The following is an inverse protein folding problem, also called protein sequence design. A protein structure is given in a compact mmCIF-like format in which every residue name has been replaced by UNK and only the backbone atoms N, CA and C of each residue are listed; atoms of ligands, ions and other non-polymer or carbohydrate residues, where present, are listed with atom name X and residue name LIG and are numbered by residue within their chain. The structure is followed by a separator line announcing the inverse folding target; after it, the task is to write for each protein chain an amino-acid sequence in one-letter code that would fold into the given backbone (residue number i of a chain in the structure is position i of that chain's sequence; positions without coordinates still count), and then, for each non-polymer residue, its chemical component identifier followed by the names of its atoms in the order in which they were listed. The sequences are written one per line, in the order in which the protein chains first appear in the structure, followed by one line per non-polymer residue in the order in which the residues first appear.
data_IF_070563353979
#
_entry.id   IF_070563353979
#
_cell.length_a   1.000
_cell.length_b   1.000
_cell.length_c   1.000
_cell.angle_alpha   90.00
_cell.angle_beta   90.00
_cell.angle_gamma   90.00
#
_symmetry.space_group_name_H-M   'P 1'
#
loop_
_entity.id
_entity.type
_entity.pdbx_description
1 polymer ?
#
# COMPACT_ATOMS: atom_id res chain seq x y z
N UNK A 1 29.03 -28.84 -13.33
CA UNK A 1 28.84 -28.57 -11.91
C UNK A 1 28.91 -26.84 -11.88
N UNK A 2 30.40 -26.74 -12.69
CA UNK A 2 30.59 -24.80 -11.97
C UNK A 2 29.74 -24.20 -12.79
N UNK A 3 29.26 -24.67 -14.01
CA UNK A 3 28.31 -23.25 -14.77
C UNK A 3 26.95 -23.09 -14.16
N UNK A 4 26.69 -24.30 -13.70
CA UNK A 4 25.17 -24.33 -12.75
C UNK A 4 25.00 -23.45 -11.41
N UNK A 5 26.38 -23.34 -10.73
CA UNK A 5 26.98 -22.79 -9.76
C UNK A 5 27.09 -20.99 -10.00
N UNK A 6 27.86 -20.71 -11.62
CA UNK A 6 28.09 -19.63 -11.74
C UNK A 6 26.92 -19.06 -12.20
N UNK A 7 26.11 -19.64 -12.67
CA UNK A 7 24.62 -19.24 -13.46
C UNK A 7 23.90 -18.65 -11.94
N UNK A 8 23.75 -20.00 -11.21
CA UNK A 8 22.92 -19.45 -9.97
C UNK A 8 23.33 -17.96 -8.93
N UNK A 9 24.77 -17.47 -9.17
CA UNK A 9 25.49 -16.94 -8.35
C UNK A 9 24.70 -15.85 -9.36
N UNK A 10 25.18 -15.31 -10.66
CA UNK A 10 24.80 -14.67 -11.21
C UNK A 10 23.29 -13.87 -11.48
N UNK A 11 22.51 -15.05 -11.18
CA UNK A 11 21.11 -14.34 -11.05
C UNK A 11 20.34 -13.82 -9.61
N UNK A 12 21.40 -14.31 -8.98
CA UNK A 12 20.75 -14.12 -7.26
C UNK A 12 21.73 -12.70 -7.01
N UNK A 13 22.77 -12.08 -7.93
CA UNK A 13 23.40 -10.85 -7.84
C UNK A 13 22.53 -10.06 -8.69
N UNK A 14 22.02 -10.64 -10.07
CA UNK A 14 21.11 -9.71 -10.76
C UNK A 14 19.93 -9.69 -9.75
N UNK A 15 19.62 -10.45 -9.04
CA UNK A 15 17.88 -10.36 -8.76
C UNK A 15 18.33 -9.45 -7.87
N UNK A 16 19.55 -9.70 -6.57
CA UNK A 16 19.56 -8.49 -5.65
C UNK A 16 20.08 -7.22 -6.11
N UNK A 17 20.72 -6.48 -7.53
CA UNK A 17 21.09 -5.15 -7.61
C UNK A 17 19.48 -4.43 -8.26
N UNK A 18 18.50 -5.47 -8.79
CA UNK A 18 17.22 -5.02 -9.45
C UNK A 18 16.51 -4.96 -8.55
N UNK A 19 16.32 -5.67 -7.36
CA UNK A 19 15.43 -5.47 -5.99
C UNK A 19 15.83 -4.59 -5.10
N UNK A 20 17.38 -3.82 -5.07
CA UNK A 20 18.13 -2.74 -4.28
C UNK A 20 17.20 -1.75 -5.53
N UNK A 21 17.28 -1.70 -6.60
CA UNK A 21 16.89 -0.46 -7.00
C UNK A 21 14.72 -0.40 -6.93
N UNK A 22 14.07 -1.33 -7.14
CA UNK A 22 12.84 -1.80 -6.35
C UNK A 22 12.46 -1.10 -5.01
N UNK A 23 13.09 -1.64 -4.21
CA UNK A 23 13.22 -0.46 -3.24
C UNK A 23 13.61 0.43 -2.53
N UNK A 24 14.49 1.30 -3.31
CA UNK A 24 14.71 2.06 -3.68
C UNK A 24 13.70 3.34 -3.95
N UNK A 25 12.87 2.70 -4.75
CA UNK A 25 11.66 3.45 -5.76
C UNK A 25 11.12 4.65 -5.10
N UNK A 26 10.65 4.13 -3.72
CA UNK A 26 9.63 4.92 -2.51
C UNK A 26 10.30 5.99 -2.24
N UNK A 27 11.67 6.47 -2.01
CA UNK A 27 12.30 7.35 -2.21
C UNK A 27 11.95 8.85 -2.43
N UNK A 28 11.81 8.85 -3.58
CA UNK A 28 11.33 9.96 -3.82
C UNK A 28 9.98 10.67 -3.12
N UNK A 29 8.98 9.58 -2.74
CA UNK A 29 7.88 9.72 -2.03
C UNK A 29 8.16 10.00 -0.75
N UNK A 30 8.96 9.81 -0.16
CA UNK A 30 9.66 9.75 1.38
C UNK A 30 10.33 11.26 1.19
N UNK A 31 10.87 11.63 0.29
CA UNK A 31 11.52 12.73 0.05
C UNK A 31 10.75 13.99 0.37
N UNK A 32 9.44 13.74 -0.47
CA UNK A 32 7.96 14.58 -0.65
C UNK A 32 8.02 14.65 1.03
N UNK A 33 7.21 14.12 1.49
CA UNK A 33 7.14 13.94 3.04
C UNK A 33 7.92 14.73 3.83
N UNK A 34 8.78 14.35 3.90
CA UNK A 34 9.91 15.04 4.51
C UNK A 34 9.67 16.40 4.47
N UNK A 35 9.68 16.81 3.00
CA UNK A 35 9.93 18.42 2.97
C UNK A 35 8.23 19.01 2.85
N UNK A 36 7.50 18.08 3.15
CA UNK A 36 6.18 18.93 3.19
C UNK A 36 5.62 18.69 4.78
N UNK A 37 5.90 18.20 5.83
CA UNK A 37 6.12 17.71 6.86
C UNK A 37 5.02 17.01 7.26
N UNK A 38 4.16 16.26 6.14
CA UNK A 38 2.93 15.41 6.43
C UNK A 38 2.87 14.15 5.28
N UNK A 39 2.25 13.25 6.05
CA UNK A 39 1.68 11.78 5.40
C UNK A 39 0.85 12.28 3.88
N UNK A 40 0.58 13.70 3.17
CA UNK A 40 -0.38 13.84 2.24
C UNK A 40 -1.57 12.65 1.85
N UNK A 41 -1.94 11.82 3.35
CA UNK A 41 -2.84 10.48 2.76
C UNK A 41 -2.34 9.37 2.08
N UNK A 42 -0.56 9.63 1.85
CA UNK A 42 -0.39 8.45 1.49
C UNK A 42 0.02 7.45 2.71
N UNK A 43 -0.37 5.75 2.50
CA UNK A 43 -0.27 4.60 3.13
C UNK A 43 1.11 4.10 3.43
N UNK A 44 1.27 3.59 5.34
CA UNK A 44 1.97 3.18 5.67
C UNK A 44 2.20 1.48 5.63
N UNK A 45 0.75 0.83 5.16
CA UNK A 45 0.72 -0.45 4.69
C UNK A 45 1.68 -1.16 3.82
N UNK A 46 2.14 -0.91 2.72
CA UNK A 46 3.00 -1.52 1.98
C UNK A 46 4.55 -1.45 2.48
N UNK A 47 4.62 -0.76 3.57
CA UNK A 47 6.45 -0.68 4.24
C UNK A 47 5.81 -2.06 5.34
N UNK A 48 4.93 -1.72 5.99
CA UNK A 48 4.51 -2.79 7.03
C UNK A 48 4.70 -4.40 6.89
N UNK A 49 3.91 -4.33 5.36
CA UNK A 49 4.28 -5.51 4.83
C UNK A 49 5.39 -5.84 4.30
N UNK A 50 6.08 -5.15 3.80
CA UNK A 50 7.08 -5.13 3.40
C UNK A 50 8.49 -5.28 4.40
N UNK A 51 8.56 -5.18 5.06
CA UNK A 51 9.58 -5.20 6.47
C UNK A 51 8.98 -6.42 7.01
N UNK A 52 7.62 -6.65 6.84
CA UNK A 52 7.62 -8.69 7.75
C UNK A 52 7.42 -9.43 6.75
N UNK A 53 7.76 -9.04 5.64
CA UNK A 53 8.01 -9.91 4.06
C UNK A 53 9.62 -9.87 4.74
N UNK A 54 10.11 -9.07 4.52
CA UNK A 54 11.89 -8.95 4.91
C UNK A 54 12.24 -10.16 6.13
N UNK A 55 11.55 -9.99 6.85
CA UNK A 55 11.89 -10.75 8.70
C UNK A 55 11.36 -12.11 8.25
N UNK A 56 10.52 -12.37 7.33
CA UNK A 56 10.23 -14.09 7.15
C UNK A 56 11.06 -14.92 5.98
N UNK A 57 11.61 -13.80 5.14
CA UNK A 57 12.89 -14.54 4.10
C UNK A 57 14.04 -14.24 5.04
N UNK A 58 14.21 -13.61 5.49
CA UNK A 58 15.30 -13.62 6.29
C UNK A 58 15.28 -14.95 7.39
N UNK A 59 14.75 -14.83 8.25
CA UNK A 59 14.27 -16.01 8.82
C UNK A 59 13.85 -17.55 8.24
N UNK A 60 13.78 -17.64 7.47
CA UNK A 60 13.86 -18.78 6.01
C UNK A 60 15.04 -19.27 6.03
N UNK A 61 15.93 -18.01 5.09
CA UNK A 61 17.30 -17.78 4.93
C UNK A 61 18.37 -18.24 5.76
N UNK A 62 17.82 -17.92 7.07
CA UNK A 62 18.71 -18.42 8.29
C UNK A 62 19.19 -19.58 8.56
N UNK A 63 18.09 -20.87 8.10
CA UNK A 63 17.79 -22.43 8.20
C UNK A 63 18.05 -23.00 6.55
N UNK A 64 17.75 -21.94 5.41
CA UNK A 64 18.11 -22.43 4.31
C UNK A 64 19.77 -22.64 4.14
N UNK A 65 20.09 -23.45 3.01
CA UNK A 65 21.41 -23.84 2.74
C UNK A 65 21.96 -22.75 1.83
N UNK A 66 22.58 -22.55 1.60
CA UNK A 66 23.22 -21.57 0.55
C UNK A 66 22.40 -20.41 0.21
N UNK A 67 22.18 -19.87 1.46
CA UNK A 67 21.35 -18.63 0.98
C UNK A 67 21.63 -17.38 1.32
N UNK A 68 22.58 -16.94 1.17
CA UNK A 68 23.69 -15.89 1.07
C UNK A 68 23.20 -14.69 0.39
N UNK A 69 22.90 -14.73 -0.77
CA UNK A 69 22.04 -13.47 -1.78
C UNK A 69 20.66 -13.40 -1.86
N UNK A 70 19.93 -14.69 -0.81
CA UNK A 70 18.61 -14.43 0.04
C UNK A 70 18.79 -13.60 1.48
N UNK A 71 19.74 -13.64 1.94
CA UNK A 71 20.03 -13.11 2.63
C UNK A 71 20.60 -11.24 2.57
N UNK A 72 21.11 -11.49 1.99
CA UNK A 72 21.92 -9.66 1.59
C UNK A 72 20.46 -8.85 1.18
N UNK A 73 19.78 -9.45 0.08
CA UNK A 73 18.39 -8.37 -0.81
C UNK A 73 17.94 -8.15 0.80
N UNK A 74 17.33 -9.37 1.42
CA UNK A 74 16.35 -8.79 2.67
C UNK A 74 16.97 -8.49 4.14
N UNK A 75 18.05 -8.17 4.41
CA UNK A 75 18.76 -7.07 4.83
C UNK A 75 18.61 -6.00 4.95
N UNK A 76 18.63 -5.82 3.52
CA UNK A 76 19.20 -4.19 2.74
C UNK A 76 17.60 -3.99 2.76
N UNK A 77 16.51 -5.04 2.47
CA UNK A 77 15.29 -4.11 2.35
C UNK A 77 14.64 -4.19 3.94
N UNK A 78 14.91 -4.92 5.02
CA UNK A 78 14.42 -4.84 6.32
C UNK A 78 15.05 -3.21 6.83
N UNK A 79 16.40 -2.70 6.28
CA UNK A 79 16.59 -1.84 7.14
C UNK A 79 15.93 -0.49 5.95
N UNK A 80 16.00 -0.51 5.03
CA UNK A 80 14.76 0.54 3.85
C UNK A 80 13.39 0.64 4.37
N UNK A 81 12.64 -0.41 4.95
CA UNK A 81 11.82 -0.83 5.08
C UNK A 81 11.09 0.09 6.49
N UNK A 82 12.21 -0.55 7.72
CA UNK A 82 11.93 0.31 8.78
C UNK A 82 12.71 1.71 8.93
N UNK A 83 13.25 2.22 7.52
CA UNK A 83 13.30 3.85 7.41
C UNK A 83 12.71 4.69 7.17
N UNK A 84 11.62 3.30 5.87
CA UNK A 84 10.42 4.26 5.66
C UNK A 84 8.98 4.43 6.00
N UNK A 85 8.95 3.55 7.60
CA UNK A 85 8.11 3.58 8.57
C UNK A 85 8.40 4.10 9.67
N UNK A 86 10.06 4.47 10.04
CA UNK A 86 10.06 5.70 10.91
C UNK A 86 9.90 6.93 10.57
N UNK A 87 10.11 7.45 9.25
CA UNK A 87 9.84 8.65 8.40
C UNK A 87 8.57 8.68 8.43
N UNK A 88 8.08 7.72 8.18
CA UNK A 88 6.55 7.88 8.07
C UNK A 88 5.77 8.10 9.11
N UNK A 89 5.90 7.37 10.70
CA UNK A 89 5.26 7.73 11.57
C UNK A 89 5.82 9.41 12.45
N UNK A 90 7.06 9.47 11.85
CA UNK A 90 7.17 11.01 11.86
C UNK A 90 6.59 11.92 11.48
N UNK A 91 6.43 12.05 10.40
CA UNK A 91 5.27 12.94 9.82
C UNK A 91 3.62 12.54 9.87
N UNK A 92 3.45 11.70 10.03
CA UNK A 92 2.03 10.84 9.95
C UNK A 92 0.96 11.55 10.53
N UNK A 93 -0.47 11.91 10.92
CA UNK A 93 -1.45 11.95 11.26
C UNK A 93 -1.38 11.66 12.74
N UNK A 94 -1.96 11.81 13.82
CA UNK A 94 -2.40 11.18 15.08
C UNK A 94 -2.89 9.92 14.79
N UNK A 95 -3.44 9.87 13.77
CA UNK A 95 -5.07 8.80 13.68
C UNK A 95 -4.41 7.75 12.81
N UNK A 96 -3.59 8.29 12.06
CA UNK A 96 -2.34 7.16 10.62
C UNK A 96 -1.25 6.48 11.42
N UNK A 97 -0.81 7.66 12.44
CA UNK A 97 0.30 7.23 13.50
C UNK A 97 -0.32 5.50 14.33
N UNK A 98 -1.42 5.69 14.50
CA UNK A 98 -1.99 4.59 15.77
C UNK A 98 -2.21 3.29 15.01
N UNK A 99 -2.96 3.55 13.52
CA UNK A 99 -3.74 2.98 12.86
C UNK A 99 -2.24 2.05 12.18
N UNK A 100 -0.85 3.12 11.75
CA UNK A 100 0.15 2.48 11.29
C UNK A 100 0.90 1.60 12.72
N UNK A 101 1.06 1.77 13.81
CA UNK A 101 2.02 1.48 15.07
C UNK A 101 0.75 0.15 15.68
N UNK A 102 -0.34 0.00 15.18
CA UNK A 102 -1.23 -1.34 15.04
C UNK A 102 -0.53 -2.27 14.35
N UNK A 103 -0.78 -1.75 13.20
CA UNK A 103 -0.45 -3.05 12.06
C UNK A 103 1.52 -3.41 12.14
N UNK A 104 2.02 -2.62 12.96
CA UNK A 104 3.38 -2.81 12.85
C UNK A 104 3.46 -3.90 14.31
N UNK A 105 2.90 -3.84 15.21
CA UNK A 105 3.01 -4.30 16.05
C UNK A 105 1.94 -6.04 15.80
N UNK A 106 1.07 -5.87 15.39
CA UNK A 106 0.34 -7.19 14.75
C UNK A 106 0.95 -8.09 13.76
N UNK A 107 1.45 -7.49 12.53
CA UNK A 107 2.67 -8.30 11.83
C UNK A 107 3.72 -8.56 12.23
N UNK A 108 4.45 -7.27 12.84
CA UNK A 108 6.18 -7.46 12.57
C UNK A 108 6.20 -7.83 14.41
N UNK A 109 5.65 -8.14 15.65
CA UNK A 109 5.89 -7.98 16.66
C UNK A 109 5.03 -9.56 17.00
N UNK A 110 3.78 -9.48 16.85
CA UNK A 110 2.97 -10.81 17.61
C UNK A 110 3.08 -11.28 16.40
N UNK A 111 3.02 -11.56 14.99
CA UNK A 111 2.99 -12.33 13.62
C UNK A 111 3.95 -12.80 13.73
N UNK A 112 5.28 -12.05 13.39
CA UNK A 112 6.42 -12.36 13.41
C UNK A 112 7.44 -13.45 14.68
N UNK A 113 6.92 -12.96 16.16
CA UNK A 113 7.26 -12.94 17.26
C UNK A 113 6.49 -14.82 17.26
N UNK A 114 5.11 -14.93 16.94
CA UNK A 114 4.73 -16.34 16.91
C UNK A 114 5.02 -17.40 16.16
N UNK A 115 5.56 -17.07 14.53
CA UNK A 115 5.80 -18.05 13.80
C UNK A 115 6.57 -18.24 13.91
N UNK A 116 7.99 -17.63 14.76
CA UNK A 116 9.28 -17.96 15.54
C UNK A 116 9.21 -18.58 16.22
N UNK A 117 8.45 -18.28 17.69
CA UNK A 117 8.08 -19.43 18.62
C UNK A 117 7.62 -20.61 18.47
N UNK A 118 6.46 -20.69 17.47
CA UNK A 118 5.94 -21.80 16.90
C UNK A 118 7.02 -22.40 16.11
N UNK A 119 7.66 -22.49 15.29
CA UNK A 119 8.80 -22.69 14.60
C UNK A 119 10.16 -23.36 15.10
N UNK A 120 10.46 -22.38 16.14
CA UNK A 120 11.82 -22.71 16.90
C UNK A 120 10.91 -23.90 18.04
N UNK A 121 10.14 -24.06 18.39
CA UNK A 121 9.51 -24.67 19.48
C UNK A 121 9.26 -26.34 18.63
N UNK A 122 8.35 -26.15 17.51
CA UNK A 122 7.87 -27.63 17.19
C UNK A 122 8.30 -28.01 15.77
N UNK A 123 9.25 -28.02 15.60
CA UNK A 123 10.36 -28.12 14.09
C UNK A 123 11.67 -27.84 14.40
N UNK A 124 11.86 -28.92 13.94
CA UNK A 124 13.75 -28.89 13.37
C UNK A 124 13.91 -29.48 12.14
N UNK A 125 15.23 -29.29 12.43
CA UNK A 125 16.03 -29.55 10.55
C UNK A 125 15.46 -29.24 10.07
N UNK A 126 15.15 -29.95 8.35
CA UNK A 126 14.31 -29.98 7.57
C UNK A 126 13.01 -30.11 7.50
N UNK A 127 12.29 -30.05 8.36
CA UNK A 127 11.06 -29.80 8.77
C UNK A 127 10.84 -28.02 8.70
N UNK A 128 11.90 -27.97 9.41
CA UNK A 128 11.54 -26.50 9.89
C UNK A 128 11.68 -25.66 8.38
N UNK A 129 12.90 -25.63 7.94
CA UNK A 129 13.04 -25.38 6.47
C UNK A 129 11.86 -25.34 5.43
N UNK A 130 11.43 -26.32 5.57
CA UNK A 130 9.92 -26.37 4.62
C UNK A 130 8.66 -25.65 5.20
N UNK A 131 8.39 -25.61 6.49
CA UNK A 131 7.32 -25.23 7.08
C UNK A 131 7.56 -23.77 7.61
N UNK A 132 8.58 -22.94 7.49
CA UNK A 132 9.01 -21.43 7.22
C UNK A 132 9.14 -21.43 5.26
N UNK A 133 9.26 -22.09 4.74
CA UNK A 133 9.22 -21.69 3.09
C UNK A 133 7.96 -21.54 2.88
N UNK A 134 6.90 -22.83 3.25
CA UNK A 134 5.40 -22.61 2.82
C UNK A 134 4.97 -21.60 3.36
N UNK A 135 5.27 -20.66 4.44
CA UNK A 135 4.76 -19.67 5.51
C UNK A 135 5.48 -18.52 4.55
N UNK A 136 6.60 -18.58 4.12
CA UNK A 136 6.85 -17.33 2.82
C UNK A 136 6.17 -17.25 1.78
N UNK A 137 6.25 -18.53 1.29
CA UNK A 137 5.37 -18.75 -0.12
C UNK A 137 4.03 -18.04 0.06
N UNK A 138 3.23 -18.34 0.60
CA UNK A 138 1.85 -18.19 0.93
C UNK A 138 1.38 -16.89 1.13
N UNK A 139 2.51 -16.13 1.99
CA UNK A 139 2.42 -15.00 2.69
C UNK A 139 2.84 -14.08 1.00
N UNK A 140 3.94 -14.19 0.56
CA UNK A 140 4.36 -13.64 -0.60
C UNK A 140 3.11 -13.82 -1.98
N UNK A 141 2.62 -14.95 -1.90
CA UNK A 141 1.24 -15.17 -2.38
C UNK A 141 0.19 -14.33 -2.11
N UNK A 142 0.23 -13.77 -1.51
CA UNK A 142 -1.23 -12.79 -0.49
C UNK A 142 -1.36 -11.56 -1.17
N UNK A 143 0.76 -11.18 -0.78
CA UNK A 143 0.62 -9.77 -1.35
C UNK A 143 0.27 -9.22 -2.79
N UNK A 144 0.08 -10.15 -4.03
CA UNK A 144 -0.37 -10.00 -5.12
C UNK A 144 -1.67 -9.40 -5.14
N UNK A 145 -2.41 -9.77 -3.97
CA UNK A 145 -4.03 -8.99 -3.95
C UNK A 145 -3.73 -7.82 -4.46
N UNK A 146 -2.89 -6.39 -3.71
CA UNK A 146 -2.60 -5.05 -3.91
C UNK A 146 -2.46 -5.30 -5.55
N UNK A 147 -1.79 -5.81 -6.25
CA UNK A 147 -1.33 -5.78 -7.89
C UNK A 147 -2.91 -5.81 -8.49
N UNK A 148 -3.42 -7.09 -8.07
CA UNK A 148 -5.13 -7.61 -8.77
C UNK A 148 -5.88 -5.98 -8.52
N UNK A 149 -6.02 -5.73 -7.32
CA UNK A 149 -6.97 -4.67 -7.25
C UNK A 149 -6.41 -3.26 -8.03
N UNK A 150 -4.99 -3.38 -8.17
CA UNK A 150 -4.55 -2.10 -9.32
C UNK A 150 -5.05 -2.05 -10.86
N UNK A 151 -4.67 -3.18 -11.02
CA UNK A 151 -5.27 -4.08 -12.60
C UNK A 151 -6.94 -3.80 -12.68
N UNK A 152 -7.83 -4.32 -11.69
CA UNK A 152 -8.96 -3.97 -11.61
C UNK A 152 -9.46 -2.97 -11.78
N UNK A 153 -8.48 -1.10 -11.12
CA UNK A 153 -8.78 -0.58 -11.09
C UNK A 153 -8.44 0.02 -12.84
N UNK A 154 -7.19 -0.12 -13.08
CA UNK A 154 -7.16 0.48 -14.36
C UNK A 154 -7.93 0.00 -15.61
N UNK A 155 -8.63 -1.55 -15.43
CA UNK A 155 -9.60 -1.98 -16.36
C UNK A 155 -10.61 -0.92 -16.21
N UNK A 156 -11.52 -0.92 -14.92
CA UNK A 156 -12.93 -0.43 -14.39
C UNK A 156 -12.98 1.62 -15.23
N UNK A 157 -11.29 2.40 -14.74
CA UNK A 157 -11.35 3.30 -14.89
C UNK A 157 -10.99 3.94 -16.58
N UNK A 158 -10.39 2.69 -17.13
CA UNK A 158 -9.43 2.77 -18.58
C UNK A 158 -8.55 3.88 -18.53
N UNK A 159 -7.95 4.32 -17.27
CA UNK A 159 -6.70 4.84 -17.54
C UNK A 159 -5.71 4.13 -16.43
N UNK A 160 -4.55 4.85 -16.66
CA UNK A 160 -3.34 4.00 -16.15
C UNK A 160 -2.12 4.76 -15.35
N UNK A 161 -2.75 6.16 -15.02
CA UNK A 161 -2.67 7.10 -13.83
C UNK A 161 -1.78 6.37 -12.77
N UNK A 162 -2.32 5.61 -12.16
CA UNK A 162 -1.58 4.44 -11.07
C UNK A 162 -0.67 2.98 -11.49
N UNK A 163 -0.12 3.09 -12.62
CA UNK A 163 0.29 2.30 -12.50
C UNK A 163 1.64 2.80 -13.76
N UNK A 164 2.80 2.84 -13.13
CA UNK A 164 4.04 3.28 -13.43
C UNK A 164 4.59 2.31 -14.15
N UNK A 165 4.13 2.32 -15.45
CA UNK A 165 5.08 1.30 -16.04
C UNK A 165 7.08 0.57 -15.78
N UNK A 166 7.70 1.72 -15.44
CA UNK A 166 8.85 1.70 -15.30
C UNK A 166 9.08 0.88 -13.97
N UNK A 167 7.97 0.82 -12.86
CA UNK A 167 7.94 0.06 -12.36
C UNK A 167 7.61 -1.31 -11.68
N UNK A 168 6.49 -1.53 -13.01
CA UNK A 168 6.47 -2.83 -13.44
C UNK A 168 7.36 -3.61 -14.51
N UNK A 169 8.27 -2.84 -14.85
CA UNK A 169 8.75 -3.32 -15.62
C UNK A 169 9.93 -4.17 -14.57
N UNK A 170 10.68 -3.28 -13.85
CA UNK A 170 11.24 -3.51 -13.10
C UNK A 170 11.42 -4.41 -12.16
N UNK A 171 10.10 -4.57 -11.99
CA UNK A 171 9.18 -5.65 -10.63
C UNK A 171 9.33 -7.23 -11.76
N UNK A 172 8.67 -6.87 -13.06
CA UNK A 172 8.82 -8.27 -13.99
C UNK A 172 9.91 -8.42 -13.75
N UNK A 173 11.26 -7.67 -14.43
CA UNK A 173 12.71 -8.56 -14.07
C UNK A 173 13.30 -9.21 -12.72
N UNK A 174 13.15 -8.52 -12.13
CA UNK A 174 13.13 -8.83 -10.53
C UNK A 174 13.08 -10.10 -10.20
N UNK A 175 11.52 -10.73 -10.54
CA UNK A 175 10.53 -11.82 -10.57
C UNK A 175 11.21 -12.81 -11.45
N UNK A 176 11.69 -12.41 -12.81
CA UNK A 176 12.71 -13.42 -13.74
C UNK A 176 13.74 -14.10 -12.80
N UNK A 177 14.28 -13.04 -12.35
CA UNK A 177 16.00 -13.16 -11.66
C UNK A 177 15.77 -13.97 -10.21
N UNK A 178 14.67 -13.97 -9.74
CA UNK A 178 14.34 -14.86 -8.34
C UNK A 178 14.27 -15.83 -8.65
N UNK A 179 13.29 -16.02 -9.82
CA UNK A 179 12.35 -17.81 -10.80
C UNK A 179 13.54 -18.44 -11.04
N UNK A 180 14.55 -17.40 -11.37
CA UNK A 180 15.68 -18.15 -12.18
C UNK A 180 16.47 -18.94 -11.09
N UNK A 181 17.23 -18.14 -9.71
CA UNK A 181 17.59 -17.98 -8.67
C UNK A 181 16.94 -19.18 -8.20
N UNK A 182 15.97 -19.51 -7.64
CA UNK A 182 14.74 -20.51 -7.16
C UNK A 182 14.80 -21.84 -7.82
N UNK A 183 14.76 -21.71 -9.42
CA UNK A 183 14.50 -23.01 -10.40
C UNK A 183 15.99 -24.10 -10.01
N UNK A 184 17.22 -22.69 -9.94
CA UNK A 184 18.32 -23.65 -10.30
C UNK A 184 18.88 -23.76 -9.08
N UNK A 185 18.76 -23.40 -7.94
CA UNK A 185 18.77 -23.28 -6.40
C UNK A 185 18.14 -24.86 -6.02
N UNK A 186 16.64 -25.05 -6.62
CA UNK A 186 15.80 -26.33 -6.36
C UNK A 186 14.89 -26.04 -5.30
N UNK A 187 14.73 -24.97 -5.06
CA UNK A 187 14.52 -23.88 -4.12
C UNK A 187 12.70 -23.20 -4.23
N UNK A 188 11.99 -24.26 -4.42
CA UNK A 188 10.23 -23.93 -5.23
C UNK A 188 9.44 -22.87 -4.44
N UNK A 189 9.75 -22.85 -2.97
CA UNK A 189 9.31 -21.66 -2.42
C UNK A 189 9.61 -20.06 -2.57
N UNK A 190 11.05 -19.75 -2.88
CA UNK A 190 11.39 -18.77 -3.83
C UNK A 190 10.53 -18.83 -5.06
N UNK A 191 10.46 -20.17 -6.08
CA UNK A 191 10.80 -19.68 -7.45
C UNK A 191 9.33 -19.90 -7.53
N UNK A 192 8.11 -20.37 -7.00
CA UNK A 192 6.47 -20.05 -7.20
C UNK A 192 5.96 -19.32 -7.36
N UNK A 193 6.25 -18.33 -5.59
CA UNK A 193 5.57 -16.91 -6.23
C UNK A 193 6.19 -15.61 -7.51
N UNK A 194 7.51 -16.00 -7.85
CA UNK A 194 8.08 -15.47 -9.05
C UNK A 194 7.41 -15.70 -10.29
N UNK A 195 6.99 -16.74 -10.40
CA UNK A 195 6.27 -17.08 -11.61
C UNK A 195 4.89 -16.43 -11.58
N UNK A 196 4.32 -15.74 -10.69
CA UNK A 196 2.77 -15.33 -10.33
C UNK A 196 3.87 -13.64 -10.60
N UNK A 197 4.59 -13.25 -10.31
CA UNK A 197 5.23 -12.06 -10.32
C UNK A 197 5.52 -11.65 -11.51
N UNK A 198 6.23 -12.60 -12.44
CA UNK A 198 6.38 -12.59 -13.82
C UNK A 198 4.82 -12.68 -14.52
N UNK A 199 4.08 -13.22 -14.53
CA UNK A 199 2.92 -13.36 -14.83
C UNK A 199 1.79 -11.71 -14.92
N UNK A 200 1.49 -11.34 -13.34
CA UNK A 200 1.30 -9.83 -13.08
C UNK A 200 1.98 -8.71 -13.95
N UNK A 201 3.28 -9.24 -14.02
CA UNK A 201 4.12 -8.08 -14.15
C UNK A 201 4.02 -7.83 -16.02
N UNK A 202 3.75 -8.66 -16.69
CA UNK A 202 3.07 -9.20 -17.65
C UNK A 202 2.09 -8.57 -18.08
N UNK A 203 1.14 -8.47 -17.68
CA UNK A 203 -0.58 -8.64 -17.43
C UNK A 203 -0.66 -6.55 -17.51
N UNK A 204 0.36 -6.22 -16.07
CA UNK A 204 0.24 -4.94 -15.51
C UNK A 204 0.69 -4.08 -17.08
N UNK A 205 2.08 -4.50 -18.09
CA UNK A 205 2.23 -4.28 -19.04
C UNK A 205 1.75 -3.84 -20.68
N UNK A 206 1.08 -4.85 -20.17
CA UNK A 206 -0.07 -5.36 -21.50
C UNK A 206 -1.28 -4.48 -21.82
N UNK A 207 -1.63 -4.05 -20.16
CA UNK A 207 -2.66 -2.98 -20.08
C UNK A 207 -2.42 -1.42 -19.83
N UNK A 208 -1.08 -1.01 -19.75
CA UNK A 208 -0.56 0.02 -19.47
C UNK A 208 -0.43 0.33 -21.21
N UNK A 209 -0.13 -1.03 -22.27
CA UNK A 209 -0.28 -0.59 -23.91
C UNK A 209 -1.06 -0.18 -24.17
N UNK A 210 -2.58 -0.75 -23.71
CA UNK A 210 -3.75 -0.88 -24.27
C UNK A 210 -4.32 0.27 -23.43
N UNK A 211 -4.34 0.91 -22.46
CA UNK A 211 -5.28 1.78 -21.98
C UNK A 211 -4.09 3.44 -22.18
N UNK A 212 -2.90 3.15 -22.30
CA UNK A 212 -2.23 4.55 -22.45
C UNK A 212 -2.61 5.46 -23.07
N UNK A 213 -3.12 4.66 -24.67
CA UNK A 213 -3.81 5.86 -25.78
C UNK A 213 -5.04 6.26 -25.32
N UNK A 214 -6.11 5.91 -24.26
CA UNK A 214 -7.46 6.48 -24.06
C UNK A 214 -7.03 7.62 -22.50
N UNK A 215 -5.71 7.52 -22.12
CA UNK A 215 -5.91 8.51 -21.24
C UNK A 215 -5.54 9.66 -21.94
N UNK A 216 -6.48 10.56 -22.13
CA UNK A 216 -6.50 12.34 -22.73
C UNK A 216 -4.90 12.44 -22.33
N UNK A 217 -5.09 12.98 -23.59
CA UNK A 217 -3.34 13.45 -23.62
C UNK A 217 -3.27 14.73 -22.59
N UNK A 218 -2.77 14.02 -21.46
CA UNK A 218 -2.01 15.68 -20.56
C UNK A 218 -1.05 16.55 -20.79
N UNK A 219 -0.74 15.98 -22.48
CA UNK A 219 0.03 17.06 -23.27
C UNK A 219 -0.51 18.75 -23.20
N UNK A 220 -2.05 18.05 -23.84
CA UNK A 220 -2.97 19.34 -24.05
C UNK A 220 -3.36 20.37 -22.56
N UNK A 221 -3.52 19.34 -21.24
CA UNK A 221 -3.67 20.00 -20.09
C UNK A 221 -2.37 20.96 -19.84
N UNK A 222 -1.23 20.68 -20.12
CA UNK A 222 0.14 21.26 -19.87
C UNK A 222 0.41 22.48 -20.30
N UNK A 223 -0.33 22.83 -21.69
CA UNK A 223 -0.09 23.98 -22.88
C UNK A 223 -0.99 25.13 -21.87
N UNK A 224 -2.72 24.46 -21.36
CA UNK A 224 -3.61 25.82 -20.57
C UNK A 224 -3.15 26.07 -19.27
N UNK A 225 -2.30 25.07 -18.52
CA UNK A 225 -1.85 25.09 -16.90
C UNK A 225 -0.56 26.32 -17.24
N UNK A 226 -0.17 26.74 -18.47
CA UNK A 226 1.64 27.61 -18.51
C UNK A 226 0.82 28.89 -18.26
N UNK A 227 -0.06 29.19 -18.58
CA UNK A 227 -0.80 30.88 -18.19
C UNK A 227 -1.34 31.09 -17.25
N UNK A 228 -1.73 30.27 -16.50
CA UNK A 228 -2.38 30.61 -14.80
C UNK A 228 -0.98 30.16 -13.69
N UNK A 229 -1.30 31.01 -12.77
CA UNK A 229 -0.35 31.66 -11.87
C UNK A 229 -0.30 30.25 -11.16
N UNK A 230 1.04 29.53 -10.70
CA UNK A 230 1.20 27.85 -10.14
C UNK A 230 0.44 28.22 -8.88
N UNK A 231 0.33 29.23 -8.22
CA UNK A 231 -0.22 28.87 -6.88
C UNK A 231 -1.74 28.96 -6.25
N UNK A 232 -2.72 28.77 -7.66
CA UNK A 232 -4.14 28.92 -7.13
C UNK A 232 -4.44 27.13 -8.29
N UNK A 233 -3.45 26.77 -8.84
CA UNK A 233 -4.04 25.46 -9.66
C UNK A 233 -3.50 24.57 -8.47
N UNK A 234 -2.59 24.58 -8.26
CA UNK A 234 -2.51 23.40 -7.01
C UNK A 234 -3.20 23.55 -5.74
N UNK A 235 -4.54 24.73 -5.51
CA UNK A 235 -5.36 24.75 -4.89
C UNK A 235 -6.67 23.99 -4.53
N UNK A 236 -7.02 24.37 -6.32
CA UNK A 236 -8.38 23.72 -7.35
C UNK A 236 -7.74 22.00 -7.24
N UNK A 237 -6.66 21.61 -7.39
CA UNK A 237 -6.37 20.04 -7.85
C UNK A 237 -6.31 19.48 -6.21
N UNK A 238 -5.90 19.89 -5.30
CA UNK A 238 -6.03 20.04 -3.76
C UNK A 238 -8.01 19.57 -3.25
N UNK A 239 -7.92 20.30 -3.63
CA UNK A 239 -9.67 20.67 -3.21
C UNK A 239 -10.92 19.49 -3.82
N UNK A 240 -10.62 19.33 -5.04
CA UNK A 240 -11.42 18.59 -5.74
C UNK A 240 -10.52 17.09 -5.46
N UNK A 241 -9.36 16.47 -4.78
CA UNK A 241 -9.12 15.23 -4.20
C UNK A 241 -9.86 15.51 -2.79
N UNK A 242 -9.77 16.10 -2.29
CA UNK A 242 -10.70 16.19 -0.88
C UNK A 242 -12.30 15.81 -0.85
N UNK A 243 -13.02 16.61 -2.03
CA UNK A 243 -14.20 16.28 -2.51
C UNK A 243 -14.76 15.04 -2.77
N UNK A 244 -13.44 14.32 -3.63
CA UNK A 244 -13.48 13.13 -4.07
C UNK A 244 -13.31 11.75 -2.71
N UNK A 245 -12.49 12.16 -2.17
CA UNK A 245 -12.36 11.65 -0.83
C UNK A 245 -13.66 11.61 0.23
N UNK A 246 -14.28 12.66 0.31
CA UNK A 246 -15.49 12.77 1.18
C UNK A 246 -16.55 11.63 0.93
N UNK A 247 -16.86 12.17 -0.78
CA UNK A 247 -17.70 11.47 -1.67
C UNK A 247 -17.63 9.31 -1.08
N UNK A 248 -16.29 9.08 -1.61
CA UNK A 248 -16.00 7.71 -0.81
C UNK A 248 -16.61 7.58 -0.18
N UNK A 249 -16.13 8.50 1.23
CA UNK A 249 -16.41 8.12 2.03
C UNK A 249 -17.74 7.83 2.87
N UNK A 250 -18.63 9.23 2.30
CA UNK A 250 -20.12 9.36 2.44
C UNK A 250 -20.59 8.13 1.72
N UNK A 251 -20.33 7.32 0.76
CA UNK A 251 -20.67 6.15 -0.05
C UNK A 251 -20.61 4.85 0.36
N UNK A 252 -19.22 4.61 1.10
CA UNK A 252 -18.78 3.44 2.12
C UNK A 252 -20.06 3.20 3.34
N UNK A 253 -20.34 4.17 3.64
CA UNK A 253 -21.16 4.64 5.31
C UNK A 253 -22.75 3.94 4.85
N UNK A 254 -23.16 4.56 3.61
CA UNK A 254 -24.09 4.54 2.73
C UNK A 254 -24.34 3.18 2.37
N UNK A 255 -23.39 2.34 2.14
CA UNK A 255 -23.41 0.52 1.87
C UNK A 255 -23.31 0.26 3.58
N UNK A 256 -22.81 0.32 4.37
CA UNK A 256 -22.75 -0.37 5.70
C UNK A 256 -23.80 -0.25 6.34
N UNK A 257 -24.65 1.24 5.92
CA UNK A 257 -25.76 1.45 7.09
C UNK A 257 -26.88 2.20 6.25
N UNK A 258 -27.58 0.83 5.59
CA UNK A 258 -28.56 1.73 4.42
C UNK A 258 -29.58 2.62 5.23
N UNK A 259 -29.41 4.17 4.57
CA UNK A 259 -30.49 4.98 5.06
C UNK A 259 -31.67 4.13 4.85
N UNK A 260 -32.39 3.35 5.64
CA UNK A 260 -34.02 3.20 4.92
C UNK A 260 -34.57 4.42 4.23
N UNK A 261 -35.47 4.44 2.95
CA UNK A 261 -35.89 5.35 2.43
C UNK A 261 -36.25 6.91 2.69
N UNK A 262 -35.32 7.69 2.06
CA UNK A 262 -35.39 9.23 2.57
C UNK A 262 -36.76 9.74 2.47
N UNK A 263 -37.79 9.10 2.09
CA UNK A 263 -39.20 9.77 1.64
C UNK A 263 -39.88 9.48 3.38
N UNK A 264 -39.51 8.93 3.83
CA UNK A 264 -40.42 8.05 4.92
C UNK A 264 -40.05 8.91 6.29
N UNK A 265 -38.68 9.33 6.72
CA UNK A 265 -38.15 10.01 7.82
C UNK A 265 -37.93 11.35 8.24
N UNK A 266 -38.34 12.25 7.01
CA UNK A 266 -38.11 13.80 7.08
C UNK A 266 -39.17 14.54 8.13
N UNK A 267 -40.31 13.82 8.32
CA UNK A 267 -41.16 15.02 8.56
C UNK A 267 -41.24 15.56 10.24
N UNK A 268 -40.81 13.98 11.13
CA UNK A 268 -40.72 14.11 12.35
C UNK A 268 -39.49 15.24 13.05
N UNK A 269 -38.26 15.21 12.43
CA UNK A 269 -37.20 16.25 13.02
C UNK A 269 -37.28 17.78 12.94
N UNK A 270 -37.66 17.79 11.22
CA UNK A 270 -38.30 19.47 11.43
C UNK A 270 -39.21 19.75 11.98
N UNK A 271 -39.75 19.17 12.47
CA UNK A 271 -41.67 19.71 13.35
C UNK A 271 -40.79 19.87 14.40
N UNK A 272 -40.00 18.56 15.32
CA UNK A 272 -39.47 19.05 16.26
C UNK A 272 -38.28 20.10 16.47
N UNK A 273 -37.67 20.47 15.81
CA UNK A 273 -36.66 21.32 15.37
C UNK A 273 -37.53 22.96 15.24
N UNK A 274 -38.37 22.47 15.08
CA UNK A 274 -39.35 24.26 14.96
C UNK A 274 -40.24 24.01 15.68
N UNK A 275 -40.86 23.40 17.15
CA UNK A 275 -41.45 23.18 17.86
C UNK A 275 -40.37 23.86 18.87
N UNK A 276 -39.01 22.83 19.14
CA UNK A 276 -37.74 23.77 19.87
C UNK A 276 -37.55 25.21 19.66
N UNK A 277 -37.19 25.62 18.33
CA UNK A 277 -36.92 26.60 18.01
C UNK A 277 -38.15 27.68 18.82
N UNK A 278 -39.99 27.70 18.35
CA UNK A 278 -40.82 28.16 18.99
C UNK A 278 -41.14 28.19 20.56
N UNK A 279 -40.78 27.39 20.82
CA UNK A 279 -40.26 27.54 22.78
C UNK A 279 -39.61 28.19 23.05
N UNK A 280 -37.64 28.04 22.24
CA UNK A 280 -36.95 29.24 22.99
C UNK A 280 -36.96 30.70 22.15
N UNK A 281 -38.28 30.91 21.33
CA UNK A 281 -38.67 32.56 20.87
C UNK A 281 -39.50 32.76 22.12
N UNK A 282 -39.93 32.13 22.54
CA UNK A 282 -41.24 32.04 23.71
C UNK A 282 -40.68 32.53 24.81
N UNK A 283 -39.27 31.56 25.48
CA UNK A 283 -39.13 32.09 26.49
C UNK A 283 -38.24 33.33 26.34
N UNK A 284 -37.28 33.66 24.90
CA UNK A 284 -36.42 35.04 25.15
C UNK A 284 -37.58 36.19 24.54
N UNK A 285 -38.68 35.95 24.37
CA UNK A 285 -39.71 37.09 24.56
C UNK A 285 -40.39 37.29 25.75
N UNK A 286 -40.23 36.37 27.08
CA UNK A 286 -40.59 36.83 28.30
C UNK A 286 -39.46 37.02 29.45
N UNK A 287 -38.18 37.50 28.62
CA UNK A 287 -37.15 38.02 29.31
C UNK A 287 -36.76 39.28 29.10
N UNK A 288 -37.13 39.53 27.80
CA UNK A 288 -36.91 41.40 27.35
C UNK A 288 -38.56 42.04 27.43
N UNK A 289 -39.38 41.96 28.35
CA UNK A 289 -40.51 42.65 28.68
C UNK A 289 -40.42 42.67 30.09
N UNK A 290 -39.73 43.33 30.97
CA UNK A 290 -39.57 44.05 32.00
C UNK A 290 -38.74 44.40 32.48
N UNK A 291 -38.71 45.94 31.56
CA UNK A 291 -37.85 46.97 32.25
C UNK A 291 -39.24 48.18 32.46
N UNK A 292 -40.02 48.62 33.53
CA UNK A 292 -40.29 49.78 33.89
C UNK A 292 -41.02 50.13 35.50
N UNK A 293 -40.28 50.56 36.03
CA UNK A 293 -40.87 51.10 37.76
C UNK A 293 -39.85 50.85 38.73
#
# INVERSE_FOLDING_TARGET
MAVHFSLMFLFGLLGNAISCMVCLAPLPTFYQIWKKKTSEGFQSIPYVIGLFSAMLWLFYALFAKDAMLLITINVFTFFMQTFYIAVYLFYATRNDRRTTMKLLSFFNVVGFGAICSFTLAFTHGVVRVQVLGWICMVFSLCVFVAPLGIVRKVIKTKSVEFMPISLSFFLTLSAVMWFMYGFLKKDPYVAVPNILGFTFGILQMILYLIYRKTTPDSAAALQVKKEADPAKVVVIDMAKLGEQQQQQQANQINQVFPVDDPAAAVPRQEEQRKEQLNNKKKDVSFTNGIAVV
#
